data_IF_797259216776
#
_entry.id   IF_797259216776
#
_cell.length_a   1.000
_cell.length_b   1.000
_cell.length_c   1.000
_cell.angle_alpha   90.00
_cell.angle_beta   90.00
_cell.angle_gamma   90.00
#
_symmetry.space_group_name_H-M   'P 1'
#
loop_
_entity.id
_entity.type
_entity.pdbx_description
1 polymer ?
#
# COMPACT_ATOMS: atom_id res chain seq x y z
N UNK A 1 -45.37 17.39 -13.71
CA UNK A 1 -44.20 18.14 -14.03
C UNK A 1 -43.17 18.52 -12.98
N UNK A 2 -43.72 18.30 -11.55
CA UNK A 2 -42.74 18.86 -10.74
C UNK A 2 -42.09 17.42 -9.63
N UNK A 3 -42.56 16.31 -10.19
CA UNK A 3 -42.07 14.66 -9.43
C UNK A 3 -41.19 14.60 -10.34
N UNK A 4 -41.03 14.66 -11.48
CA UNK A 4 -39.49 14.71 -12.44
C UNK A 4 -38.12 15.08 -11.85
N UNK A 5 -38.56 15.98 -11.82
CA UNK A 5 -37.66 17.71 -11.78
C UNK A 5 -36.62 17.07 -10.20
N UNK A 6 -37.64 16.41 -8.91
CA UNK A 6 -37.28 15.94 -7.96
C UNK A 6 -36.34 14.89 -7.70
N UNK A 7 -36.59 13.70 -9.04
CA UNK A 7 -36.17 12.49 -9.36
C UNK A 7 -34.95 12.93 -9.88
N UNK A 8 -34.63 14.01 -10.82
CA UNK A 8 -33.46 14.34 -11.27
C UNK A 8 -32.88 15.34 -10.48
N UNK A 9 -33.16 15.89 -9.18
CA UNK A 9 -32.11 16.78 -8.49
C UNK A 9 -31.50 15.59 -7.59
N UNK A 10 -32.33 14.43 -7.08
CA UNK A 10 -31.86 13.02 -6.47
C UNK A 10 -30.30 12.52 -6.94
N UNK A 11 -31.23 12.26 -8.28
CA UNK A 11 -30.10 11.47 -8.65
C UNK A 11 -28.28 12.37 -9.54
N UNK A 12 -28.79 13.34 -9.22
CA UNK A 12 -27.75 14.28 -9.84
C UNK A 12 -26.76 14.43 -8.45
N UNK A 13 -27.15 14.70 -7.16
CA UNK A 13 -26.52 15.07 -5.66
C UNK A 13 -26.05 13.70 -5.58
N UNK A 14 -26.68 12.20 -5.92
CA UNK A 14 -26.10 11.03 -5.52
C UNK A 14 -24.72 10.74 -6.24
N UNK A 15 -24.76 11.13 -7.43
CA UNK A 15 -23.64 10.78 -8.49
C UNK A 15 -22.85 11.90 -8.18
N UNK A 16 -23.14 13.15 -7.70
CA UNK A 16 -21.63 14.09 -6.75
C UNK A 16 -20.98 13.39 -5.99
N UNK A 17 -22.27 12.63 -4.87
CA UNK A 17 -21.46 12.12 -3.78
C UNK A 17 -19.81 11.22 -3.70
N UNK A 18 -20.48 10.38 -5.02
CA UNK A 18 -19.89 9.02 -5.68
C UNK A 18 -18.43 9.52 -5.79
N UNK A 19 -18.15 10.73 -6.60
CA UNK A 19 -16.56 11.14 -6.77
C UNK A 19 -15.89 11.27 -5.85
N UNK A 20 -16.27 11.69 -4.38
CA UNK A 20 -15.22 12.22 -3.71
C UNK A 20 -14.37 10.89 -3.05
N UNK A 21 -13.82 9.63 -3.39
CA UNK A 21 -13.37 8.71 -2.98
C UNK A 21 -12.03 8.47 -3.72
N UNK A 22 -11.21 8.98 -4.62
CA UNK A 22 -10.15 8.92 -5.31
C UNK A 22 -9.05 10.33 -4.99
N UNK A 23 -9.17 11.04 -3.96
CA UNK A 23 -8.30 11.72 -3.30
C UNK A 23 -6.83 10.65 -3.22
N UNK A 24 -6.07 11.29 -4.32
CA UNK A 24 -4.94 10.86 -4.62
C UNK A 24 -3.95 10.91 -3.23
N UNK A 25 -3.46 9.74 -2.52
CA UNK A 25 -2.32 9.43 -1.34
C UNK A 25 -1.20 10.56 -1.78
N UNK A 26 -0.59 10.80 -2.95
CA UNK A 26 0.40 11.81 -2.93
C UNK A 26 -0.14 13.03 -2.20
N UNK A 27 -1.13 13.42 -2.20
CA UNK A 27 -1.53 15.29 -1.81
C UNK A 27 -1.79 15.06 -0.24
N UNK A 28 -2.14 13.46 0.29
CA UNK A 28 -2.20 13.56 2.02
C UNK A 28 -0.43 13.36 2.44
N UNK A 29 0.48 13.07 2.12
CA UNK A 29 1.80 12.28 2.53
C UNK A 29 2.30 14.57 2.15
N UNK A 30 2.24 15.03 1.53
CA UNK A 30 2.52 16.49 1.33
C UNK A 30 1.60 17.22 2.16
N UNK A 31 0.35 17.10 2.88
CA UNK A 31 0.43 18.06 4.36
C UNK A 31 0.61 17.64 5.52
N UNK A 32 2.31 16.27 5.41
CA UNK A 32 2.35 15.69 6.92
C UNK A 32 4.21 16.59 6.49
N UNK A 33 4.20 16.97 7.89
CA UNK A 33 5.68 17.33 7.52
C UNK A 33 6.26 16.62 9.35
N UNK A 34 7.65 16.34 8.64
CA UNK A 34 8.11 14.94 9.51
C UNK A 34 8.82 16.42 10.56
N UNK A 35 8.69 15.81 12.47
CA UNK A 35 9.26 16.66 13.35
C UNK A 35 8.13 17.23 13.67
N UNK A 36 7.00 17.85 12.71
CA UNK A 36 5.97 18.99 13.22
C UNK A 36 4.32 18.44 13.52
N UNK A 37 4.30 17.01 11.96
CA UNK A 37 2.73 16.71 11.70
C UNK A 37 2.72 15.30 13.47
N UNK A 38 1.73 15.57 14.19
CA UNK A 38 1.36 14.95 15.24
C UNK A 38 0.63 13.24 14.73
N UNK A 39 0.77 12.06 15.31
CA UNK A 39 -0.28 11.24 15.33
C UNK A 39 -1.65 11.34 14.80
N UNK A 40 -2.00 12.40 15.50
CA UNK A 40 -3.59 12.65 15.17
C UNK A 40 -3.55 13.76 13.59
N UNK A 41 -2.80 14.11 12.92
CA UNK A 41 -2.55 14.36 12.13
C UNK A 41 -2.59 13.20 10.77
N UNK A 42 -1.34 12.37 11.03
CA UNK A 42 -1.35 11.00 10.35
C UNK A 42 -3.09 10.68 10.44
N UNK A 43 -3.60 10.14 11.57
CA UNK A 43 -4.55 9.81 11.43
C UNK A 43 -5.97 10.36 10.64
N UNK A 44 -5.64 11.64 10.59
CA UNK A 44 -6.11 12.47 10.45
C UNK A 44 -6.67 12.06 8.59
N UNK A 45 -5.45 12.05 8.30
CA UNK A 45 -5.02 11.82 6.70
C UNK A 45 -5.18 10.29 6.02
N UNK A 46 -4.49 9.62 6.90
CA UNK A 46 -4.81 8.36 6.48
C UNK A 46 -5.87 7.15 7.08
N UNK A 47 -6.09 7.70 8.06
CA UNK A 47 -7.31 7.25 8.49
C UNK A 47 -6.17 6.56 9.76
N UNK A 48 -7.21 5.20 10.10
CA UNK A 48 -6.55 4.12 10.94
C UNK A 48 -5.44 3.06 10.66
N UNK A 49 -4.24 2.81 11.07
CA UNK A 49 -3.18 2.34 10.46
C UNK A 49 -3.69 0.63 11.27
N UNK A 50 -3.71 -0.39 10.19
CA UNK A 50 -4.19 -1.65 10.42
C UNK A 50 -2.97 -2.16 11.13
N UNK A 51 -2.22 -1.65 11.67
CA UNK A 51 -1.24 -2.38 12.88
C UNK A 51 -0.33 -0.92 13.53
N UNK A 52 -0.14 -1.44 14.65
CA UNK A 52 0.64 -0.28 15.77
C UNK A 52 1.67 -1.13 16.23
N UNK A 53 2.93 -1.30 16.06
CA UNK A 53 3.99 -1.87 17.07
C UNK A 53 4.55 -0.53 17.82
N UNK A 54 4.48 -0.80 19.21
CA UNK A 54 5.32 -0.14 19.77
C UNK A 54 6.78 -0.37 20.68
N UNK A 55 7.73 0.47 19.74
CA UNK A 55 9.08 0.26 20.62
C UNK A 55 9.40 0.26 21.75
N UNK A 56 10.53 -0.27 22.68
CA UNK A 56 10.73 0.26 24.27
C UNK A 56 11.45 1.59 24.52
N UNK A 57 11.77 2.23 23.58
CA UNK A 57 11.72 3.48 23.61
C UNK A 57 10.64 4.46 23.25
N UNK A 58 9.26 3.91 23.79
CA UNK A 58 8.48 4.51 23.17
C UNK A 58 7.78 4.98 22.01
N UNK A 59 8.58 4.70 21.07
CA UNK A 59 8.14 5.33 19.56
C UNK A 59 7.39 4.13 18.84
N UNK A 60 6.56 4.22 18.22
CA UNK A 60 4.96 3.90 17.41
C UNK A 60 5.42 3.30 15.96
N UNK A 61 5.30 2.35 15.39
CA UNK A 61 5.14 2.28 13.89
C UNK A 61 4.14 2.15 13.78
N UNK A 62 3.01 3.09 12.98
CA UNK A 62 1.90 2.50 12.34
C UNK A 62 2.35 2.36 11.44
N UNK A 63 1.33 1.04 10.49
CA UNK A 63 1.42 0.00 9.03
C UNK A 63 0.25 0.55 8.46
N UNK A 64 0.63 1.20 7.47
CA UNK A 64 -0.70 1.41 6.34
C UNK A 64 -0.58 0.83 4.92
N UNK A 65 -1.01 -0.44 4.84
CA UNK A 65 -0.94 -1.07 3.67
C UNK A 65 -1.94 -0.84 2.77
N UNK A 66 -1.89 -0.59 1.94
CA UNK A 66 -3.34 -0.21 0.46
C UNK A 66 -3.37 -1.43 -0.52
N UNK A 67 -2.95 -2.38 -0.03
CA UNK A 67 -2.94 -3.85 -0.42
C UNK A 67 -3.71 -4.43 -0.40
N UNK A 68 -5.30 -5.36 -1.41
CA UNK A 68 -4.74 -5.46 -2.72
C UNK A 68 -5.39 -4.48 -3.78
N UNK A 69 -6.19 -3.05 -3.43
CA UNK A 69 -6.38 -2.19 -4.32
C UNK A 69 -6.12 -1.00 -4.32
N UNK A 70 -5.14 -0.59 -3.69
CA UNK A 70 -3.89 0.25 -3.72
C UNK A 70 -2.69 -0.53 -4.72
N UNK A 71 -1.71 0.42 -4.88
CA UNK A 71 -0.26 0.34 -5.44
C UNK A 71 0.71 0.88 -4.03
N UNK A 72 -0.07 1.28 -2.87
CA UNK A 72 1.25 1.85 -2.08
C UNK A 72 1.50 1.06 -0.58
N UNK A 73 2.26 0.75 0.00
CA UNK A 73 2.49 0.92 1.30
C UNK A 73 2.98 1.80 2.17
N UNK A 74 2.51 2.21 3.15
CA UNK A 74 3.48 3.22 4.09
C UNK A 74 3.67 2.64 5.49
N UNK A 75 4.25 3.43 5.63
CA UNK A 75 4.80 2.55 7.27
C UNK A 75 5.28 3.98 7.72
N UNK A 76 4.80 4.71 9.03
CA UNK A 76 4.79 6.21 9.54
C UNK A 76 5.43 5.87 10.74
N UNK A 77 6.57 6.59 11.01
CA UNK A 77 6.77 6.12 12.58
C UNK A 77 6.28 7.66 13.46
N UNK A 78 5.99 7.46 14.58
CA UNK A 78 5.69 8.61 15.67
C UNK A 78 6.97 8.54 16.70
N UNK A 79 7.48 9.35 17.01
CA UNK A 79 8.56 9.56 18.18
C UNK A 79 7.84 9.58 19.78
N UNK A 80 8.72 9.10 20.26
CA UNK A 80 8.01 9.68 21.76
C UNK A 80 7.55 10.57 22.20
N UNK A 81 7.53 11.67 21.31
CA UNK A 81 7.33 13.47 22.09
C UNK A 81 5.56 13.16 21.22
N UNK A 82 5.01 12.47 20.14
CA UNK A 82 4.07 12.19 19.63
C UNK A 82 4.42 12.75 18.35
N UNK A 83 5.21 13.11 17.69
CA UNK A 83 5.04 13.64 15.94
C UNK A 83 6.04 12.97 15.31
N UNK A 84 5.56 12.70 14.44
CA UNK A 84 5.85 12.04 12.90
C UNK A 84 7.34 12.27 12.86
N UNK A 85 8.21 11.10 13.08
CA UNK A 85 9.48 11.24 12.69
C UNK A 85 9.90 10.59 11.55
N UNK A 86 9.28 9.91 10.50
CA UNK A 86 9.47 9.26 9.39
C UNK A 86 7.96 9.07 8.55
N UNK A 87 7.82 9.25 7.21
CA UNK A 87 6.67 8.46 6.49
C UNK A 87 7.32 8.04 5.28
N UNK A 88 7.28 6.76 5.23
CA UNK A 88 8.05 5.94 4.08
C UNK A 88 7.23 5.39 2.95
N UNK A 89 6.93 5.49 1.62
CA UNK A 89 6.31 4.47 1.01
C UNK A 89 7.25 3.39 0.48
N UNK A 90 6.88 2.01 1.02
CA UNK A 90 7.42 0.72 0.65
C UNK A 90 7.95 0.34 -0.71
N UNK A 91 6.99 0.61 -1.37
CA UNK A 91 6.98 -0.20 -3.17
C UNK A 91 7.26 0.81 -4.36
N UNK A 92 8.94 0.89 -3.64
CA UNK A 92 9.60 1.57 -4.91
C UNK A 92 11.11 0.46 -5.18
N UNK A 93 11.41 1.10 -6.31
CA UNK A 93 12.70 0.86 -6.82
C UNK A 93 13.40 0.55 -5.70
N UNK A 94 14.04 1.02 -4.94
CA UNK A 94 15.04 0.73 -4.14
C UNK A 94 14.73 0.14 -3.12
N UNK A 95 13.30 -0.11 -2.43
CA UNK A 95 13.28 -1.15 -1.59
C UNK A 95 12.77 -2.44 -2.71
N UNK A 96 12.66 -2.77 -3.84
CA UNK A 96 12.89 -3.82 -4.74
C UNK A 96 13.90 -4.65 -4.69
N UNK A 97 15.22 -3.69 -5.22
CA UNK A 97 16.75 -3.71 -5.14
C UNK A 97 17.13 -4.21 -4.06
N UNK A 98 16.40 -3.94 -2.66
CA UNK A 98 16.62 -4.97 -1.27
C UNK A 98 16.48 -6.39 -0.82
N UNK A 99 15.29 -7.05 -1.29
CA UNK A 99 14.95 -7.61 -1.62
C UNK A 99 15.93 -8.65 -2.83
N UNK A 100 16.26 -9.61 -1.86
CA UNK A 100 17.68 -10.75 -2.19
C UNK A 100 17.48 -12.01 -1.85
N UNK A 101 18.00 -13.01 -2.60
CA UNK A 101 18.02 -14.29 -2.17
C UNK A 101 18.54 -14.64 -0.83
N UNK A 102 18.01 -15.66 -0.36
CA UNK A 102 18.33 -16.24 0.82
C UNK A 102 17.55 -15.25 2.06
N UNK A 103 16.93 -13.89 1.88
CA UNK A 103 16.27 -13.32 3.00
C UNK A 103 14.86 -13.98 3.17
N UNK A 104 14.82 -14.02 4.78
CA UNK A 104 13.20 -15.05 4.87
C UNK A 104 12.17 -14.05 4.74
N UNK A 105 11.00 -14.48 4.69
CA UNK A 105 9.54 -14.15 4.03
C UNK A 105 9.59 -12.38 5.11
N UNK A 106 9.80 -12.55 6.87
CA UNK A 106 9.77 -11.55 7.76
C UNK A 106 10.85 -10.90 7.41
N UNK A 107 12.01 -10.88 6.60
CA UNK A 107 12.68 -10.03 5.87
C UNK A 107 11.94 -9.39 4.89
N UNK A 108 11.56 -9.36 3.94
CA UNK A 108 11.20 -9.17 2.66
C UNK A 108 9.11 -8.40 3.17
N UNK A 109 8.49 -9.10 4.58
CA UNK A 109 7.60 -7.88 4.82
C UNK A 109 8.11 -6.86 5.81
N UNK A 110 9.44 -7.05 6.54
CA UNK A 110 10.20 -5.28 6.71
C UNK A 110 10.34 -4.36 5.57
N UNK A 111 10.60 -4.65 4.28
CA UNK A 111 10.71 -3.96 3.54
C UNK A 111 10.11 -3.67 2.76
N UNK A 112 9.14 -4.33 2.35
CA UNK A 112 7.94 -4.18 1.34
C UNK A 112 6.43 -4.10 2.15
N UNK A 113 6.14 -4.46 3.29
CA UNK A 113 5.01 -4.56 3.88
C UNK A 113 4.35 -5.38 3.49
N UNK A 114 2.91 -5.35 3.81
CA UNK A 114 1.72 -6.36 3.10
C UNK A 114 1.75 -7.20 1.56
N UNK A 115 1.81 -7.71 1.65
CA UNK A 115 1.18 -8.31 -0.04
C UNK A 115 0.20 -8.03 -0.33
N UNK A 116 -0.53 -7.71 -1.80
CA UNK A 116 -1.26 -8.21 -2.22
C UNK A 116 -2.01 -9.61 -2.27
N UNK A 117 -1.33 -10.42 -3.01
CA UNK A 117 -1.60 -11.74 -2.62
C UNK A 117 -0.42 -12.87 -2.30
N UNK A 118 -0.39 -13.71 -1.47
CA UNK A 118 0.11 -14.84 -1.49
C UNK A 118 -0.14 -16.28 -1.96
N UNK A 119 0.41 -16.75 -2.77
CA UNK A 119 0.04 -17.89 -3.45
C UNK A 119 1.40 -19.69 -3.40
N UNK A 120 0.52 -20.34 -3.01
CA UNK A 120 1.63 -21.56 -2.85
C UNK A 120 1.35 -22.67 -4.18
N UNK A 121 2.17 -22.83 -4.21
CA UNK A 121 2.54 -23.68 -5.20
C UNK A 121 2.78 -24.99 -4.86
N UNK A 122 2.73 -25.65 -4.59
CA UNK A 122 2.73 -27.38 -3.90
C UNK A 122 3.23 -28.19 -4.45
N UNK A 123 3.50 -27.89 -6.00
CA UNK A 123 4.31 -29.17 -6.80
C UNK A 123 5.50 -29.00 -6.89
N UNK A 124 5.90 -27.42 -6.72
CA UNK A 124 7.15 -26.91 -6.90
C UNK A 124 7.66 -26.59 -5.34
N UNK A 125 7.33 -26.87 -4.23
CA UNK A 125 7.39 -26.38 -3.20
C UNK A 125 7.98 -25.18 -3.23
N UNK A 126 6.80 -23.92 -3.27
CA UNK A 126 7.56 -22.40 -3.47
C UNK A 126 6.19 -21.96 -3.44
N UNK A 127 6.47 -20.87 -2.51
CA UNK A 127 5.04 -19.68 -2.53
C UNK A 127 5.67 -18.43 -2.80
N UNK A 128 4.48 -18.19 -3.62
CA UNK A 128 4.97 -16.74 -4.36
C UNK A 128 4.09 -15.39 -3.51
N UNK A 129 4.56 -14.14 -3.25
CA UNK A 129 4.09 -12.95 -2.95
C UNK A 129 4.03 -12.27 -3.57
N UNK A 130 3.16 -11.55 -4.07
CA UNK A 130 2.93 -9.97 -5.15
C UNK A 130 2.10 -9.10 -4.45
N UNK A 131 3.05 -8.09 -5.02
CA UNK A 131 2.75 -6.64 -4.33
C UNK A 131 2.37 -5.92 -5.81
N UNK A 132 1.60 -5.25 -5.86
CA UNK A 132 1.00 -4.60 -6.82
C UNK A 132 1.88 -2.60 -6.16
N UNK A 133 2.42 -1.84 -7.64
CA UNK A 133 3.10 -0.93 -7.15
C UNK A 133 2.53 -0.30 -8.75
N UNK A 134 3.10 1.06 -8.70
CA UNK A 134 3.81 2.32 -9.62
C UNK A 134 5.25 2.43 -9.48
N UNK A 135 5.67 1.94 -9.60
CA UNK A 135 7.72 2.45 -9.44
C UNK A 135 7.90 3.59 -10.00
N UNK A 136 7.58 4.04 -11.05
CA UNK A 136 7.52 4.74 -12.41
C UNK A 136 6.30 6.60 -11.67
N UNK A 137 5.47 5.64 -10.97
CA UNK A 137 4.39 6.47 -11.08
C UNK A 137 3.06 6.56 -12.07
N UNK A 138 3.39 6.15 -13.05
CA UNK A 138 2.28 5.84 -13.98
C UNK A 138 1.98 4.56 -14.42
N UNK A 139 2.77 3.57 -14.68
CA UNK A 139 2.50 2.12 -14.54
C UNK A 139 2.34 1.40 -13.93
N UNK A 140 1.17 0.81 -13.99
CA UNK A 140 0.90 -0.63 -12.52
C UNK A 140 1.23 -1.70 -13.38
N UNK A 141 2.42 -1.78 -12.24
CA UNK A 141 3.38 -3.28 -12.08
C UNK A 141 2.54 -4.34 -10.74
N UNK A 142 3.19 -5.48 -10.86
CA UNK A 142 3.10 -6.61 -9.85
C UNK A 142 4.52 -6.65 -9.80
N UNK A 143 5.06 -6.63 -8.60
CA UNK A 143 6.81 -7.15 -8.31
C UNK A 143 5.75 -8.55 -7.32
N UNK A 144 6.63 -9.58 -7.52
CA UNK A 144 6.85 -11.04 -7.03
C UNK A 144 7.93 -11.38 -6.70
N UNK A 145 7.55 -12.15 -5.64
CA UNK A 145 8.95 -12.45 -4.73
C UNK A 145 8.67 -14.25 -4.49
N UNK A 146 9.31 -14.79 -4.69
CA UNK A 146 9.51 -16.62 -4.91
C UNK A 146 10.31 -17.11 -3.67
N UNK A 147 9.39 -17.94 -3.04
CA UNK A 147 10.28 -18.25 -1.76
C UNK A 147 10.34 -19.77 -1.94
N UNK A 148 11.15 -20.28 -1.35
CA UNK A 148 11.42 -22.49 -1.23
C UNK A 148 10.37 -22.75 -0.15
N UNK A 149 11.12 -24.12 -0.06
CA UNK A 149 9.95 -24.60 1.62
C UNK A 149 10.21 -24.13 2.40
N UNK A 150 11.34 -23.47 2.54
CA UNK A 150 12.06 -23.31 3.88
C UNK A 150 11.95 -21.46 3.93
N UNK A 151 10.96 -21.15 3.47
CA UNK A 151 10.48 -19.47 3.64
C UNK A 151 11.89 -18.51 3.11
N UNK A 152 12.75 -18.86 1.99
CA UNK A 152 13.55 -18.61 1.99
C UNK A 152 13.82 -17.80 0.53
N UNK A 153 13.93 -16.73 0.07
CA UNK A 153 13.95 -16.12 -1.86
C UNK A 153 14.79 -16.41 -2.27
N UNK A 154 14.04 -17.30 -3.57
CA UNK A 154 14.90 -17.92 -4.62
C UNK A 154 14.96 -16.55 -5.92
N UNK A 155 13.78 -15.90 -5.86
CA UNK A 155 13.61 -14.84 -7.57
C UNK A 155 12.99 -13.68 -6.59
N UNK A 156 13.01 -12.60 -7.17
CA UNK A 156 12.21 -11.36 -7.71
C UNK A 156 11.58 -11.68 -9.04
N UNK A 157 10.73 -10.66 -9.43
CA UNK A 157 10.30 -10.38 -10.77
C UNK A 157 9.35 -9.19 -10.64
N UNK A 158 9.54 -8.39 -11.49
CA UNK A 158 8.82 -6.96 -11.58
C UNK A 158 8.37 -7.37 -13.20
N UNK A 159 6.83 -7.34 -13.08
CA UNK A 159 5.56 -7.49 -14.49
C UNK A 159 5.05 -6.39 -14.74
N UNK A 160 3.80 -6.73 -15.86
CA UNK A 160 2.78 -6.06 -15.83
C UNK A 160 1.58 -6.30 -14.48
N UNK A 161 0.59 -5.58 -13.82
CA UNK A 161 -0.24 -5.80 -13.44
C UNK A 161 -1.12 -6.61 -14.24
N UNK A 162 -1.56 -7.59 -14.11
CA UNK A 162 -2.55 -8.06 -15.36
C UNK A 162 -4.01 -7.68 -14.95
N UNK A 163 -4.43 -7.27 -13.93
CA UNK A 163 -5.85 -6.81 -14.19
C UNK A 163 -6.10 -5.30 -14.64
N UNK A 164 -4.77 -4.57 -15.11
CA UNK A 164 -4.99 -3.55 -16.13
C UNK A 164 -4.99 -3.90 -17.63
N UNK A 165 -4.21 -5.14 -17.70
CA UNK A 165 -4.11 -5.45 -19.16
C UNK A 165 -5.46 -6.33 -19.65
N UNK A 166 -6.13 -6.75 -18.69
CA UNK A 166 -7.69 -7.39 -18.88
C UNK A 166 -8.54 -6.45 -19.21
N UNK A 167 -8.71 -4.87 -18.59
CA UNK A 167 -9.66 -3.93 -19.15
C UNK A 167 -9.54 -3.62 -20.52
N UNK A 168 -8.72 -3.72 -21.24
CA UNK A 168 -8.27 -2.76 -22.30
C UNK A 168 -8.57 -4.12 -23.54
N UNK A 169 -9.53 -4.37 -23.40
CA UNK A 169 -9.85 -5.42 -24.90
C UNK A 169 -11.34 -5.94 -24.60
N UNK A 170 -12.09 -4.86 -24.75
CA UNK A 170 -13.16 -4.79 -25.19
C UNK A 170 -13.67 -3.59 -26.39
#
# INVERSE_FOLDING_TARGET
MHQSFRALLWAVLAAALALTVAACDPQRVEKLEEGVATEADVRKQFGDPVTVTVEADGTRTLDYPRQPEGWTNYLIKIGADGKMSSLRQLLNTDNFARVQPGQTQQEVRNILGRPAKTMPYALKQQEVWDWRCKPSGQESKLFSVTFDSNGKVVSTALAEDPRVTSTGSR
#
